data_IF_439659873615
#
_entry.id   IF_439659873615
#
_cell.length_a   1.000
_cell.length_b   1.000
_cell.length_c   1.000
_cell.angle_alpha   90.00
_cell.angle_beta   90.00
_cell.angle_gamma   90.00
#
_symmetry.space_group_name_H-M   'P 1'
#
loop_
_entity.id
_entity.type
_entity.pdbx_description
1 polymer ?
#
# COMPACT_ATOMS: atom_id res chain seq x y z
N UNK A 1 -18.48 -31.45 -8.36
CA UNK A 1 -16.91 -30.78 -7.97
C UNK A 1 -17.31 -29.04 -7.93
N UNK A 2 -16.72 -28.39 -7.24
CA UNK A 2 -16.74 -27.02 -7.17
C UNK A 2 -16.14 -26.59 -8.71
N UNK A 3 -16.92 -25.66 -9.36
CA UNK A 3 -16.28 -25.01 -10.73
C UNK A 3 -15.14 -23.96 -10.39
N UNK A 4 -14.23 -23.95 -10.83
CA UNK A 4 -13.21 -22.79 -10.71
C UNK A 4 -13.42 -21.58 -10.55
N UNK A 5 -14.81 -21.49 -11.16
CA UNK A 5 -15.25 -19.79 -11.33
C UNK A 5 -15.68 -19.16 -9.73
N UNK A 6 -16.53 -20.64 -9.80
CA UNK A 6 -17.03 -20.60 -7.78
C UNK A 6 -16.43 -20.43 -6.45
N UNK A 7 -14.96 -20.61 -6.73
CA UNK A 7 -13.57 -20.56 -6.27
C UNK A 7 -12.82 -19.13 -6.10
N UNK A 8 -13.08 -18.98 -7.26
CA UNK A 8 -12.49 -17.23 -7.80
C UNK A 8 -13.56 -16.23 -7.31
N UNK A 9 -14.67 -16.60 -7.50
CA UNK A 9 -15.44 -15.71 -6.71
C UNK A 9 -15.33 -15.78 -5.47
N UNK A 10 -15.64 -17.01 -4.39
CA UNK A 10 -15.39 -16.54 -3.01
C UNK A 10 -13.68 -16.05 -2.27
N UNK A 11 -12.78 -16.16 -3.18
CA UNK A 11 -11.34 -15.74 -2.91
C UNK A 11 -11.66 -14.25 -3.32
N UNK A 12 -12.16 -13.55 -4.36
CA UNK A 12 -12.46 -12.42 -4.58
C UNK A 12 -13.23 -11.37 -3.52
N UNK A 13 -14.03 -12.04 -2.95
CA UNK A 13 -14.63 -12.26 -1.78
C UNK A 13 -14.26 -11.89 -0.31
N UNK A 14 -13.77 -12.93 -0.48
CA UNK A 14 -12.87 -13.00 0.41
C UNK A 14 -11.42 -11.70 1.00
N UNK A 15 -10.88 -11.55 -0.17
CA UNK A 15 -9.78 -10.27 -0.52
C UNK A 15 -10.42 -9.05 -0.03
N UNK A 16 -11.68 -9.06 -0.84
CA UNK A 16 -12.65 -7.54 -0.15
C UNK A 16 -12.93 -7.27 1.19
N UNK A 17 -13.32 -8.49 1.62
CA UNK A 17 -13.24 -8.72 3.43
C UNK A 17 -12.13 -7.91 4.02
N UNK A 18 -11.03 -8.48 3.65
CA UNK A 18 -10.11 -8.80 4.08
C UNK A 18 -9.38 -7.28 4.08
N UNK A 19 -9.13 -6.53 2.96
CA UNK A 19 -8.84 -5.37 2.78
C UNK A 19 -9.57 -4.21 4.02
N UNK A 20 -10.92 -4.61 3.58
CA UNK A 20 -11.66 -3.92 4.32
C UNK A 20 -11.50 -3.87 6.19
N UNK A 21 -11.25 -4.95 6.54
CA UNK A 21 -11.11 -5.10 7.75
C UNK A 21 -9.84 -4.36 8.40
N UNK A 22 -8.87 -4.64 7.30
CA UNK A 22 -7.23 -3.92 7.11
C UNK A 22 -7.37 -2.46 7.35
N UNK A 23 -8.20 -1.72 6.79
CA UNK A 23 -8.56 -0.40 6.74
C UNK A 23 -9.19 0.03 7.79
N UNK A 24 -9.61 -0.77 8.31
CA UNK A 24 -11.15 -0.25 9.21
C UNK A 24 -9.76 -0.14 10.98
N UNK A 25 -8.72 -1.21 10.90
CA UNK A 25 -8.03 -1.65 11.59
C UNK A 25 -7.21 -0.72 11.91
N UNK A 26 -6.28 -0.41 10.65
CA UNK A 26 -4.95 0.79 10.40
C UNK A 26 -5.93 2.29 10.77
N UNK A 27 -6.84 2.59 10.59
CA UNK A 27 -7.68 3.85 10.83
C UNK A 27 -8.00 3.74 12.57
N UNK A 28 -8.14 2.68 12.93
CA UNK A 28 -8.33 2.72 14.42
C UNK A 28 -6.98 3.01 15.05
N UNK A 29 -5.98 2.35 14.74
CA UNK A 29 -4.42 2.52 15.22
C UNK A 29 -4.14 4.30 14.53
N UNK A 30 -4.48 4.80 13.95
CA UNK A 30 -4.15 5.96 13.16
C UNK A 30 -4.62 7.00 14.51
N UNK A 31 -6.36 7.01 14.54
CA UNK A 31 -7.13 7.59 15.55
C UNK A 31 -6.43 7.85 17.53
N UNK A 32 -5.75 6.59 17.82
CA UNK A 32 -5.48 6.20 18.64
C UNK A 32 -4.01 6.76 19.17
N UNK A 33 -2.88 6.62 17.86
CA UNK A 33 -1.64 7.17 17.51
C UNK A 33 -2.18 8.80 18.11
N UNK A 34 -3.34 9.51 16.99
CA UNK A 34 -3.66 10.97 17.36
C UNK A 34 -4.13 11.47 18.13
N UNK A 35 -4.35 10.27 19.15
CA UNK A 35 -5.10 10.63 20.77
C UNK A 35 -4.11 10.78 21.53
N UNK A 36 -2.90 10.19 21.40
CA UNK A 36 -1.38 9.63 22.01
C UNK A 36 -0.90 11.31 22.03
N UNK A 37 -1.01 11.43 20.61
CA UNK A 37 0.41 12.78 20.13
C UNK A 37 -0.51 14.44 20.59
N UNK A 38 -1.61 14.40 20.69
CA UNK A 38 -2.95 15.44 21.46
C UNK A 38 -2.39 15.20 22.44
N UNK A 39 -2.35 14.25 23.25
CA UNK A 39 -2.88 14.15 24.74
C UNK A 39 -1.66 14.41 25.64
N UNK A 40 -0.50 14.32 25.16
CA UNK A 40 0.87 14.33 25.31
C UNK A 40 1.38 15.84 24.68
N UNK A 41 0.94 16.50 24.19
CA UNK A 41 1.18 17.14 23.36
C UNK A 41 2.48 17.50 22.28
N UNK A 42 3.14 16.17 22.10
CA UNK A 42 4.11 15.32 21.30
C UNK A 42 4.44 15.96 19.91
N UNK A 43 5.19 16.65 19.23
CA UNK A 43 5.66 17.15 18.06
C UNK A 43 5.83 16.03 16.93
N UNK A 44 5.99 16.15 16.01
CA UNK A 44 6.50 15.31 14.93
C UNK A 44 7.39 14.86 14.90
N UNK A 45 8.62 15.76 15.34
CA UNK A 45 10.03 15.47 15.75
C UNK A 45 10.17 14.42 16.28
N UNK A 46 9.37 14.39 17.56
CA UNK A 46 9.88 13.60 18.54
C UNK A 46 9.11 12.06 18.50
N UNK A 47 7.79 12.26 17.50
CA UNK A 47 7.37 10.95 17.33
C UNK A 47 7.77 10.10 15.92
N UNK A 48 8.76 10.86 15.31
CA UNK A 48 9.58 10.69 13.84
C UNK A 48 10.54 10.54 13.72
N UNK A 49 11.12 11.30 15.42
CA UNK A 49 12.68 11.65 15.18
C UNK A 49 12.77 12.70 13.67
N UNK A 50 14.53 12.97 14.13
CA UNK A 50 15.49 13.72 13.21
C UNK A 50 15.55 13.29 12.00
N UNK A 51 14.82 13.21 10.97
CA UNK A 51 14.72 13.10 9.27
C UNK A 51 13.38 12.39 8.81
N UNK A 52 12.36 13.08 9.55
CA UNK A 52 10.82 12.71 9.03
C UNK A 52 10.70 13.98 7.83
N UNK A 53 11.00 14.80 7.66
CA UNK A 53 10.87 15.28 6.21
C UNK A 53 11.36 15.20 5.30
N UNK A 54 12.84 14.01 5.27
CA UNK A 54 13.71 13.60 4.17
C UNK A 54 13.29 12.37 4.01
N UNK A 55 13.15 11.25 5.05
CA UNK A 55 12.12 10.14 4.33
C UNK A 55 11.26 9.84 4.25
N UNK A 56 9.76 10.63 4.91
CA UNK A 56 8.69 10.52 4.22
C UNK A 56 8.54 11.19 2.96
N UNK A 57 9.24 11.98 2.07
CA UNK A 57 9.34 11.85 0.40
C UNK A 57 9.59 10.47 0.03
N UNK A 58 10.93 9.87 0.76
CA UNK A 58 11.61 8.61 -0.04
C UNK A 58 9.90 7.41 -0.05
N UNK A 59 9.11 7.61 0.71
CA UNK A 59 7.94 6.49 1.17
C UNK A 59 6.72 6.79 0.68
N UNK A 60 6.40 8.82 0.39
CA UNK A 60 5.29 9.22 0.12
C UNK A 60 4.92 8.51 -1.50
N UNK A 61 6.10 8.32 -2.36
CA UNK A 61 5.60 7.89 -3.97
C UNK A 61 4.94 6.67 -3.89
N UNK A 62 3.74 6.69 -3.93
CA UNK A 62 2.25 5.96 -4.31
C UNK A 62 2.92 4.75 -5.56
N UNK A 63 2.57 3.23 -5.05
CA UNK A 63 2.70 2.69 -6.55
C UNK A 63 2.36 3.38 -7.76
N UNK A 64 3.01 3.32 -8.69
CA UNK A 64 3.17 3.95 -9.91
C UNK A 64 3.13 2.84 -10.96
N UNK A 65 3.81 1.45 -10.97
CA UNK A 65 3.30 0.61 -11.82
C UNK A 65 2.61 -0.86 -11.27
N UNK A 66 1.81 -1.38 -12.03
CA UNK A 66 1.26 -2.47 -11.23
C UNK A 66 1.35 -4.05 -12.76
N UNK A 67 1.92 -5.23 -11.89
CA UNK A 67 1.48 -5.93 -12.49
C UNK A 67 0.21 -6.77 -13.26
N UNK A 68 0.29 -6.57 -14.52
CA UNK A 68 -1.88 -7.04 -14.49
C UNK A 68 -1.72 -8.81 -14.23
N UNK A 69 -1.02 -9.68 -13.90
CA UNK A 69 -0.70 -11.04 -13.86
C UNK A 69 -0.56 -11.16 -12.58
N UNK A 70 -0.09 -10.45 -11.70
CA UNK A 70 0.47 -11.03 -10.28
C UNK A 70 -0.02 -9.58 -9.43
N UNK A 71 -0.43 -9.13 -9.74
CA UNK A 71 -0.64 -7.68 -8.81
C UNK A 71 0.58 -6.97 -8.12
N UNK A 72 1.13 -7.68 -8.45
CA UNK A 72 2.69 -6.57 -7.61
C UNK A 72 2.85 -5.17 -7.79
N UNK A 73 3.39 -4.77 -7.06
CA UNK A 73 3.36 -3.11 -7.57
C UNK A 73 4.42 -2.76 -7.40
N UNK A 74 4.73 -1.44 -7.74
CA UNK A 74 6.46 -0.80 -8.31
C UNK A 74 6.07 0.48 -8.03
N UNK A 75 6.85 0.94 -7.37
CA UNK A 75 6.95 2.69 -6.98
C UNK A 75 8.02 3.48 -7.96
N UNK A 76 8.32 2.75 -8.89
CA UNK A 76 9.17 3.48 -10.54
C UNK A 76 10.64 3.66 -9.58
N UNK A 77 11.11 3.49 -8.05
CA UNK A 77 12.49 3.77 -7.78
C UNK A 77 12.53 2.49 -7.24
N UNK A 78 14.15 1.96 -7.20
CA UNK A 78 15.45 1.34 -7.24
C UNK A 78 15.27 0.39 -8.65
N UNK A 79 15.37 -1.15 -7.91
CA UNK A 79 16.12 -2.22 -8.75
C UNK A 79 14.26 -2.42 -9.81
N UNK A 80 14.26 -2.33 -10.93
CA UNK A 80 13.15 -3.12 -11.45
C UNK A 80 12.63 -4.55 -11.60
N UNK A 81 11.72 -4.59 -11.08
CA UNK A 81 11.07 -5.96 -10.86
C UNK A 81 11.15 -6.91 -12.22
N UNK A 82 11.44 -8.20 -12.63
CA UNK A 82 11.51 -8.69 -13.17
C UNK A 82 10.49 -8.26 -14.94
N UNK A 83 9.14 -8.45 -13.96
CA UNK A 83 7.70 -8.00 -14.68
C UNK A 83 7.66 -7.25 -15.89
N UNK A 84 8.65 -5.92 -15.22
CA UNK A 84 8.51 -4.75 -15.70
C UNK A 84 9.79 -4.12 -16.31
N UNK A 85 11.20 -4.94 -16.13
CA UNK A 85 12.23 -4.86 -16.61
C UNK A 85 12.91 -5.25 -17.78
N UNK A 86 12.62 -4.14 -18.88
CA UNK A 86 13.19 -4.65 -20.55
C UNK A 86 11.92 -4.74 -21.46
N UNK A 87 10.93 -4.02 -20.24
CA UNK A 87 9.26 -3.84 -21.43
C UNK A 87 9.17 -2.44 -21.13
N UNK A 88 7.80 -1.84 -22.07
CA UNK A 88 7.28 -0.65 -21.89
C UNK A 88 6.53 -0.40 -20.71
N UNK A 89 6.57 0.65 -19.96
CA UNK A 89 6.55 0.34 -18.85
C UNK A 89 5.28 1.38 -18.67
N UNK A 90 5.05 1.83 -19.61
CA UNK A 90 3.73 2.60 -20.15
C UNK A 90 2.58 1.78 -19.97
N UNK A 91 2.67 0.28 -20.17
CA UNK A 91 1.72 -1.02 -20.11
C UNK A 91 1.54 -1.11 -18.63
N UNK A 92 2.20 -1.19 -17.75
CA UNK A 92 2.28 -1.19 -16.30
C UNK A 92 1.90 -0.36 -15.36
N UNK A 93 1.70 0.96 -15.95
CA UNK A 93 1.43 2.40 -15.01
C UNK A 93 -0.25 2.32 -14.59
N UNK A 94 -0.41 2.59 -13.63
CA UNK A 94 -1.42 2.89 -12.55
C UNK A 94 -2.05 4.03 -12.94
N UNK A 95 -2.73 3.82 -13.92
CA UNK A 95 -4.12 5.07 -13.76
C UNK A 95 -4.63 5.17 -13.18
N UNK A 96 -4.89 6.21 -12.31
CA UNK A 96 -6.28 6.71 -11.23
C UNK A 96 -7.15 7.12 -12.00
#
# INVERSE_FOLDING_TARGET
MQSIQKLQAQLAELDRKISTARRAERNTALAQVRQLVTAYALTAREVFGQGYSDRAKLFTVGPKYRDPATGATWSGRGRAPTWIAGRDRAAFLIRE
#
